data_IF_833514253350
#
_entry.id   IF_833514253350
#
_cell.length_a   1.000
_cell.length_b   1.000
_cell.length_c   1.000
_cell.angle_alpha   90.00
_cell.angle_beta   90.00
_cell.angle_gamma   90.00
#
_symmetry.space_group_name_H-M   'P 1'
#
loop_
_entity.id
_entity.type
_entity.pdbx_description
1 polymer ?
#
# COMPACT_ATOMS: atom_id res chain seq x y z
N UNK A 1 -17.14 11.61 12.41
CA UNK A 1 -16.92 10.40 11.42
C UNK A 1 -15.53 10.19 11.36
N UNK A 2 -15.22 9.01 10.62
CA UNK A 2 -14.29 8.82 9.67
C UNK A 2 -14.07 9.36 8.26
N UNK A 3 -13.41 9.44 7.53
CA UNK A 3 -13.55 9.98 6.20
C UNK A 3 -13.39 8.43 5.57
N UNK A 4 -13.80 8.35 3.91
CA UNK A 4 -13.61 7.16 3.28
C UNK A 4 -12.36 6.44 3.18
N UNK A 5 -11.31 7.78 2.96
CA UNK A 5 -9.80 7.35 2.82
C UNK A 5 -9.07 6.71 4.72
N UNK A 6 -9.59 7.53 5.32
CA UNK A 6 -9.31 7.12 6.92
C UNK A 6 -9.76 5.09 7.21
N UNK A 7 -10.81 5.27 6.78
CA UNK A 7 -11.81 3.80 6.57
C UNK A 7 -10.45 3.11 6.09
N UNK A 8 -10.69 3.05 4.58
CA UNK A 8 -9.41 2.10 3.73
C UNK A 8 -8.17 2.33 4.32
N UNK A 9 -7.41 3.47 4.98
CA UNK A 9 -6.19 3.02 5.55
C UNK A 9 -6.24 2.28 6.67
N UNK A 10 -7.56 2.48 7.94
CA UNK A 10 -7.43 1.45 8.56
C UNK A 10 -7.76 0.20 8.35
N UNK A 11 -8.59 -0.36 7.38
CA UNK A 11 -9.04 -1.77 6.70
C UNK A 11 -7.31 -2.03 5.99
N UNK A 12 -6.80 -1.34 5.51
CA UNK A 12 -5.45 -2.07 4.96
C UNK A 12 -4.17 -2.33 5.93
N UNK A 13 -4.07 -1.00 6.94
CA UNK A 13 -3.41 -1.49 8.31
C UNK A 13 -3.82 -3.03 8.81
N UNK A 14 -5.11 -3.12 9.10
CA UNK A 14 -5.16 -4.72 9.71
C UNK A 14 -5.17 -5.48 8.92
N UNK A 15 -5.75 -5.51 7.75
CA UNK A 15 -5.16 -6.82 6.87
C UNK A 15 -3.65 -7.25 6.75
N UNK A 16 -3.21 -5.96 6.92
CA UNK A 16 -1.74 -6.20 6.83
C UNK A 16 -0.96 -6.52 8.03
N UNK A 17 -1.97 -6.13 9.26
CA UNK A 17 -1.29 -6.98 10.93
C UNK A 17 -0.82 -5.90 11.05
N UNK A 18 -0.47 -4.67 10.74
CA UNK A 18 0.21 -3.59 11.29
C UNK A 18 -0.58 -3.07 12.50
N UNK A 19 0.07 -2.55 13.51
CA UNK A 19 0.10 -1.71 14.75
C UNK A 19 0.12 -0.45 14.35
N UNK A 20 -0.59 0.91 14.98
CA UNK A 20 -0.12 2.11 14.54
C UNK A 20 1.17 3.17 14.32
N UNK A 21 2.04 1.90 15.86
CA UNK A 21 3.31 2.59 15.57
C UNK A 21 4.45 2.28 14.19
N UNK A 22 4.00 0.81 13.92
CA UNK A 22 4.76 0.44 12.92
C UNK A 22 4.13 1.37 11.43
N UNK A 23 2.86 1.52 11.08
CA UNK A 23 2.53 2.45 9.72
C UNK A 23 3.33 3.42 9.94
N UNK A 24 3.19 3.90 11.56
CA UNK A 24 3.53 5.38 11.34
C UNK A 24 5.61 5.39 11.04
N UNK A 25 6.24 4.53 11.57
CA UNK A 25 7.24 4.41 11.28
C UNK A 25 7.72 3.91 9.92
N UNK A 26 7.17 3.38 9.39
CA UNK A 26 7.37 2.89 7.80
C UNK A 26 6.61 3.88 6.87
N UNK A 27 5.87 5.22 7.19
CA UNK A 27 5.52 6.13 6.53
C UNK A 27 6.52 7.23 6.93
N UNK A 28 6.89 7.22 8.12
CA UNK A 28 8.14 8.46 8.51
C UNK A 28 6.86 9.27 9.01
N UNK A 29 6.01 9.40 10.01
CA UNK A 29 4.84 9.62 10.36
C UNK A 29 5.05 9.48 11.47
N UNK A 30 3.98 10.05 12.26
CA UNK A 30 3.97 10.10 14.06
C UNK A 30 2.69 9.03 14.29
N UNK A 31 2.71 8.00 15.22
CA UNK A 31 1.53 7.64 16.06
C UNK A 31 0.26 8.26 16.24
N UNK A 32 0.16 9.43 16.00
CA UNK A 32 -0.71 10.28 16.66
C UNK A 32 -1.62 10.55 15.10
N UNK A 33 -0.80 11.05 14.15
CA UNK A 33 -0.80 11.13 13.20
C UNK A 33 -1.61 10.35 12.52
N UNK A 34 -1.44 9.13 12.42
CA UNK A 34 -1.88 7.96 11.65
C UNK A 34 -3.21 7.69 12.51
N UNK A 35 -3.41 7.34 13.85
CA UNK A 35 -4.20 7.60 14.28
C UNK A 35 -5.49 8.88 13.81
N UNK A 36 -5.25 9.95 13.88
CA UNK A 36 -6.12 11.30 13.47
C UNK A 36 -6.24 10.81 11.98
N UNK A 37 -5.68 9.94 10.69
CA UNK A 37 -6.20 10.09 9.66
C UNK A 37 -7.40 9.14 9.68
N UNK A 38 -7.28 7.97 10.45
CA UNK A 38 -8.11 6.85 10.70
C UNK A 38 -9.45 7.17 11.45
N UNK A 39 -9.47 8.55 12.07
CA UNK A 39 -10.29 8.75 13.05
C UNK A 39 -11.42 9.99 13.21
N UNK A 40 -10.53 10.42 12.22
CA UNK A 40 -10.79 12.28 12.37
C UNK A 40 -11.52 12.71 10.99
N UNK A 41 -12.65 13.69 11.18
CA UNK A 41 -13.20 13.82 9.51
C UNK A 41 -12.22 15.08 8.70
N UNK A 42 -11.25 15.90 9.23
CA UNK A 42 -11.10 16.87 8.78
C UNK A 42 -9.24 16.68 8.41
N UNK A 43 -8.58 15.19 8.67
CA UNK A 43 -6.88 15.36 8.47
C UNK A 43 -6.66 15.35 6.62
N UNK A 44 -6.56 16.10 6.46
CA UNK A 44 -5.68 16.43 4.98
C UNK A 44 -4.21 16.02 4.72
N UNK A 45 -4.18 15.07 4.20
CA UNK A 45 -2.53 14.33 4.23
C UNK A 45 -1.90 14.83 3.16
N UNK A 46 -0.80 15.09 2.82
CA UNK A 46 -0.23 15.75 1.25
C UNK A 46 -0.27 14.57 0.68
N UNK A 47 0.25 14.66 -0.62
CA UNK A 47 0.36 13.78 -1.71
C UNK A 47 1.81 12.53 -1.52
N UNK A 48 2.24 13.07 -0.97
CA UNK A 48 3.64 12.34 -0.59
C UNK A 48 3.42 11.34 0.74
N UNK A 49 2.39 12.17 1.97
CA UNK A 49 2.09 10.98 2.81
C UNK A 49 1.16 9.79 2.07
N UNK A 50 -0.05 10.08 1.25
CA UNK A 50 -0.50 9.10 0.76
C UNK A 50 0.38 7.80 -0.33
N UNK A 51 1.21 8.67 -0.63
CA UNK A 51 1.76 8.12 -2.14
C UNK A 51 2.52 7.06 -0.77
N UNK A 52 3.54 7.49 0.08
CA UNK A 52 4.62 6.33 1.28
C UNK A 52 3.33 5.75 1.42
N UNK A 53 2.17 5.66 2.28
CA UNK A 53 1.05 4.81 2.56
C UNK A 53 1.11 3.74 1.53
N UNK A 54 0.51 3.85 0.30
CA UNK A 54 0.22 3.27 -0.66
C UNK A 54 1.25 1.99 -1.06
N UNK A 55 2.32 3.18 -1.12
CA UNK A 55 3.86 1.81 -1.28
C UNK A 55 4.29 0.99 0.05
N UNK A 56 3.51 1.00 0.99
CA UNK A 56 3.60 0.55 2.78
C UNK A 56 2.72 -0.52 2.36
N UNK A 57 1.18 -0.30 1.61
CA UNK A 57 0.18 -1.36 1.84
C UNK A 57 0.92 -2.09 0.37
N UNK A 58 0.84 -1.66 -0.10
CA UNK A 58 1.10 -2.73 -2.23
C UNK A 58 0.34 -2.34 -2.66
N UNK A 59 -0.53 -0.50 -2.63
CA UNK A 59 -2.03 -0.59 -2.97
C UNK A 59 -2.06 0.72 -4.12
N UNK A 60 -2.69 1.01 -4.71
CA UNK A 60 -2.57 2.04 -5.82
C UNK A 60 -2.60 3.46 -4.94
N UNK A 61 -2.29 4.58 -5.17
CA UNK A 61 -3.11 6.13 -4.88
C UNK A 61 -4.06 5.90 -5.01
N UNK A 62 -4.41 5.72 -6.19
CA UNK A 62 -5.88 5.65 -6.78
C UNK A 62 -6.71 5.14 -5.78
N UNK A 63 -6.75 3.74 -5.26
CA UNK A 63 -7.24 3.11 -4.16
C UNK A 63 -7.45 3.59 -2.93
N UNK A 64 -6.76 4.33 -2.69
CA UNK A 64 -7.17 5.38 -1.54
C UNK A 64 -7.87 6.46 -1.78
N UNK A 65 -7.70 7.30 -2.73
CA UNK A 65 -8.05 8.61 -2.86
C UNK A 65 -10.15 8.14 -3.84
N UNK A 66 -10.34 6.83 -4.40
CA UNK A 66 -11.16 7.10 -4.71
C UNK A 66 -12.26 6.50 -4.47
N UNK A 67 -12.94 7.45 -3.47
CA UNK A 67 -14.45 7.16 -2.89
C UNK A 67 -15.03 5.90 -3.23
N UNK A 68 -15.50 5.78 -4.78
CA UNK A 68 -16.18 4.95 -5.15
C UNK A 68 -16.19 3.56 -4.93
N UNK A 69 -14.40 3.26 -4.65
CA UNK A 69 -13.80 2.31 -4.51
C UNK A 69 -13.57 1.70 -3.16
N UNK A 70 -15.00 1.16 -2.51
CA UNK A 70 -14.76 0.58 -0.95
C UNK A 70 -13.70 -0.50 -1.17
N UNK A 71 -13.63 -1.57 -2.07
CA UNK A 71 -12.61 -2.41 -1.60
C UNK A 71 -11.08 -2.90 -2.50
N UNK A 72 -10.63 -3.30 -1.97
CA UNK A 72 -9.23 -3.33 -2.81
C UNK A 72 -9.20 -4.87 -3.44
N UNK A 73 -9.13 -4.50 -5.04
CA UNK A 73 -9.32 -5.38 -6.33
C UNK A 73 -8.04 -6.16 -6.62
N UNK A 74 -7.90 -6.81 -7.00
CA UNK A 74 -6.42 -7.62 -7.66
C UNK A 74 -6.29 -7.16 -8.60
N UNK A 75 -6.25 -6.09 -9.21
CA UNK A 75 -6.02 -5.19 -10.69
C UNK A 75 -5.26 -3.68 -9.32
N UNK A 76 -5.87 -3.40 -8.63
CA UNK A 76 -4.97 -2.37 -8.09
C UNK A 76 -3.62 -3.03 -7.02
N UNK A 77 -3.81 -4.10 -6.54
CA UNK A 77 -2.18 -5.14 -6.18
C UNK A 77 -0.73 -5.31 -7.63
N UNK A 78 -1.80 -5.56 -8.62
CA UNK A 78 -1.55 -6.28 -9.37
C UNK A 78 -0.56 -5.00 -10.22
N UNK A 79 -1.39 -3.88 -9.84
CA UNK A 79 -0.44 -2.36 -11.13
C UNK A 79 0.70 -2.33 -10.04
N UNK A 80 0.66 -2.39 -9.09
CA UNK A 80 1.85 -1.59 -8.21
C UNK A 80 3.03 -3.04 -8.29
N UNK A 81 2.70 -3.93 -8.36
CA UNK A 81 3.38 -5.22 -8.86
C UNK A 81 3.99 -5.29 -9.68
N UNK A 82 3.46 -5.11 -11.02
CA UNK A 82 3.72 -4.66 -12.87
C UNK A 82 4.82 -3.61 -12.78
N UNK A 83 4.40 -2.40 -11.82
CA UNK A 83 5.20 -1.20 -12.01
C UNK A 83 6.88 -1.91 -10.88
N UNK A 84 6.69 -2.53 -9.73
CA UNK A 84 7.65 -2.65 -9.24
C UNK A 84 8.87 -3.64 -10.12
N UNK A 85 8.05 -4.32 -10.85
CA UNK A 85 9.13 -5.57 -11.69
C UNK A 85 9.69 -4.72 -12.72
N UNK A 86 8.56 -3.29 -13.33
CA UNK A 86 9.29 -2.92 -14.66
C UNK A 86 10.43 -1.97 -13.98
N UNK A 87 10.70 -1.81 -13.15
CA UNK A 87 11.89 -0.78 -12.42
C UNK A 87 13.28 -1.54 -11.88
N UNK A 88 12.98 -3.01 -11.99
CA UNK A 88 14.13 -3.86 -10.97
C UNK A 88 15.18 -3.59 -12.29
N UNK A 89 16.24 -3.43 -11.47
CA UNK A 89 17.42 -3.47 -12.07
C UNK A 89 17.86 -4.72 -13.27
N UNK A 90 19.28 -5.13 -14.18
CA UNK A 90 19.24 -5.97 -14.37
C UNK A 90 19.67 -7.39 -13.55
N UNK A 91 20.16 -6.87 -11.90
CA UNK A 91 20.90 -8.50 -11.27
C UNK A 91 19.29 -8.43 -10.55
N UNK A 92 18.41 -7.93 -10.12
CA UNK A 92 17.08 -7.68 -9.74
C UNK A 92 16.24 -8.79 -10.60
N UNK A 93 16.15 -8.82 -11.69
CA UNK A 93 15.34 -9.12 -12.95
C UNK A 93 15.47 -10.68 -13.39
N UNK A 94 16.75 -10.63 -13.18
CA UNK A 94 17.80 -12.05 -13.30
C UNK A 94 17.03 -12.96 -12.62
N UNK A 95 17.74 -12.24 -11.26
CA UNK A 95 16.96 -13.37 -9.59
C UNK A 95 15.59 -13.89 -9.65
N UNK A 96 14.78 -12.92 -10.17
CA UNK A 96 13.42 -12.92 -10.13
C UNK A 96 13.53 -13.98 -11.45
N UNK A 97 13.53 -14.04 -12.38
CA UNK A 97 13.34 -14.81 -14.01
C UNK A 97 13.81 -16.23 -13.22
N UNK A 98 14.93 -16.26 -12.53
CA UNK A 98 14.98 -17.62 -11.75
C UNK A 98 14.34 -18.62 -11.13
N UNK A 99 13.57 -17.62 -10.21
CA UNK A 99 12.80 -18.17 -9.29
C UNK A 99 11.42 -18.46 -9.86
N UNK A 100 10.92 -17.71 -11.16
CA UNK A 100 9.88 -17.77 -11.86
C UNK A 100 10.30 -19.99 -12.44
N UNK A 101 10.99 -19.82 -13.46
CA UNK A 101 11.82 -20.72 -13.74
C UNK A 101 11.35 -21.91 -12.95
N UNK A 102 11.76 -21.99 -11.95
CA UNK A 102 11.97 -22.99 -10.66
C UNK A 102 10.81 -23.08 -10.17
N UNK A 103 9.46 -22.55 -10.57
CA UNK A 103 8.14 -22.44 -10.34
C UNK A 103 7.82 -23.29 -11.36
N UNK A 104 7.91 -22.91 -12.69
CA UNK A 104 7.89 -23.22 -14.03
C UNK A 104 7.98 -25.10 -13.72
N UNK A 105 9.29 -25.43 -13.36
CA UNK A 105 9.70 -26.79 -13.39
C UNK A 105 9.00 -27.49 -12.58
N UNK A 106 8.49 -27.14 -11.49
CA UNK A 106 7.71 -28.28 -10.89
C UNK A 106 6.21 -28.82 -11.14
N UNK A 107 5.87 -28.34 -12.15
CA UNK A 107 4.70 -29.68 -13.48
C UNK A 107 5.52 -30.33 -14.07
#
# INVERSE_FOLDING_TARGET
MATILGEKIRAERKRLKLTLDELAEKTGSSKSYIWELENRPVVRPSAEKISRIADVFGVTVEFLLDDEKQTLTESDVNQVFFRRVTQLDATKRAQLEKFLNAIDDDE
#
